data_IF_446134199212
#
_entry.id   IF_446134199212
#
_cell.length_a   1.000
_cell.length_b   1.000
_cell.length_c   1.000
_cell.angle_alpha   90.00
_cell.angle_beta   90.00
_cell.angle_gamma   90.00
#
_symmetry.space_group_name_H-M   'P 1'
#
loop_
_entity.id
_entity.type
_entity.pdbx_description
1 polymer ?
#
# COMPACT_ATOMS: atom_id res chain seq x y z
N UNK A 1 -3.85 -14.04 -4.93
CA UNK A 1 -2.62 -14.14 -4.41
C UNK A 1 -3.00 -15.32 -3.18
N UNK A 2 -2.11 -16.66 -3.32
CA UNK A 2 -2.45 -17.62 -2.27
C UNK A 2 -1.36 -17.65 -1.57
N UNK A 3 -1.47 -17.20 -0.28
CA UNK A 3 -0.60 -17.53 0.70
C UNK A 3 -0.66 -18.90 1.68
N UNK A 4 -0.05 -20.07 2.08
CA UNK A 4 -0.52 -21.56 2.02
C UNK A 4 -1.48 -21.90 2.97
N UNK A 5 -2.14 -20.48 3.32
CA UNK A 5 -3.54 -20.99 3.96
C UNK A 5 -4.49 -20.17 3.92
N UNK A 6 -4.28 -19.26 3.25
CA UNK A 6 -5.14 -18.07 3.16
C UNK A 6 -5.10 -17.40 1.39
N UNK A 7 -6.54 -17.30 0.87
CA UNK A 7 -6.40 -16.53 -0.39
C UNK A 7 -6.82 -15.10 -0.33
N UNK A 8 -6.32 -14.73 -0.84
CA UNK A 8 -6.60 -12.60 -0.79
C UNK A 8 -7.22 -12.08 -1.90
N UNK A 9 -8.21 -11.57 -2.01
CA UNK A 9 -8.61 -10.81 -3.24
C UNK A 9 -8.79 -9.87 -3.30
N UNK A 10 -8.60 -8.35 -3.66
CA UNK A 10 -9.02 -7.44 -3.71
C UNK A 10 -10.09 -6.76 -5.25
N UNK A 11 -11.26 -6.53 -4.72
CA UNK A 11 -12.18 -5.74 -5.65
C UNK A 11 -12.15 -4.16 -5.56
N UNK A 12 -12.06 -3.02 -6.30
CA UNK A 12 -12.18 -2.25 -6.35
C UNK A 12 -11.52 -0.92 -7.41
N UNK A 13 -11.04 -0.18 -7.66
CA UNK A 13 -9.82 0.31 -8.11
C UNK A 13 -8.80 0.12 -7.98
N UNK A 14 -7.88 -0.17 -9.25
CA UNK A 14 -6.60 -0.52 -8.89
C UNK A 14 -5.74 0.60 -8.05
N UNK A 15 -5.10 -0.31 -6.90
CA UNK A 15 -4.41 0.73 -6.60
C UNK A 15 -2.74 0.59 -6.57
N UNK A 16 -1.94 1.63 -6.48
CA UNK A 16 -0.89 1.82 -7.08
C UNK A 16 -0.13 2.16 -5.43
N UNK A 17 1.67 1.91 -6.14
CA UNK A 17 2.54 2.16 -5.04
C UNK A 17 2.54 3.35 -4.32
N UNK A 18 1.80 4.20 -4.76
CA UNK A 18 2.14 5.55 -3.85
C UNK A 18 0.61 4.98 -2.95
N UNK A 19 -0.53 4.68 -3.48
CA UNK A 19 -1.73 3.99 -2.40
C UNK A 19 -0.80 3.55 -0.89
N UNK A 20 -0.42 2.57 -2.35
CA UNK A 20 0.61 1.36 -0.52
C UNK A 20 1.14 2.31 0.20
N UNK A 21 2.24 2.84 -0.42
CA UNK A 21 2.83 4.17 0.50
C UNK A 21 2.23 5.08 1.75
N UNK A 22 0.89 5.30 1.77
CA UNK A 22 -0.32 5.79 2.11
C UNK A 22 -0.99 5.17 3.36
N UNK A 23 -0.66 3.89 2.78
CA UNK A 23 -1.55 2.73 3.65
C UNK A 23 -0.04 2.35 4.18
N UNK A 24 0.85 1.61 4.31
CA UNK A 24 2.11 1.81 5.12
C UNK A 24 2.47 2.84 6.17
N UNK A 25 2.09 3.92 5.49
CA UNK A 25 2.39 4.95 6.43
C UNK A 25 1.41 5.09 8.03
N UNK A 26 0.45 5.04 7.30
CA UNK A 26 -1.20 5.18 8.40
C UNK A 26 -0.55 3.64 9.10
N UNK A 27 -0.28 2.85 8.60
CA UNK A 27 -0.54 1.79 9.72
C UNK A 27 1.02 1.71 10.49
N UNK A 28 2.31 2.36 10.18
CA UNK A 28 3.13 2.58 11.13
C UNK A 28 2.48 3.80 12.13
N UNK A 29 1.91 4.95 11.69
CA UNK A 29 1.45 5.40 12.67
C UNK A 29 0.64 4.95 13.85
N UNK A 30 -0.45 3.92 13.15
CA UNK A 30 -1.58 3.41 14.43
C UNK A 30 -0.29 2.73 15.32
N UNK A 31 0.66 1.91 14.47
CA UNK A 31 1.40 0.72 15.48
C UNK A 31 2.31 1.96 16.73
N UNK A 32 3.04 3.04 16.02
CA UNK A 32 3.90 4.00 17.31
C UNK A 32 3.14 4.32 18.05
N UNK A 33 1.98 4.64 17.70
CA UNK A 33 0.93 5.40 18.54
C UNK A 33 0.38 4.61 19.80
N UNK A 34 0.35 3.20 19.58
CA UNK A 34 -0.53 2.07 19.88
C UNK A 34 -2.05 2.59 19.43
N UNK A 35 -2.53 2.95 18.99
CA UNK A 35 -3.95 2.97 18.47
C UNK A 35 -4.76 1.90 18.35
N UNK A 36 -5.51 2.30 19.36
CA UNK A 36 -6.76 1.23 18.90
C UNK A 36 -7.72 1.80 18.20
N UNK A 37 -8.09 2.82 18.05
CA UNK A 37 -9.42 3.11 17.13
C UNK A 37 -8.97 3.64 16.00
N UNK A 38 -8.99 5.37 16.06
CA UNK A 38 -8.68 6.34 15.22
C UNK A 38 -7.23 6.77 15.54
N UNK A 39 -6.64 6.53 14.06
CA UNK A 39 -5.63 7.81 13.60
C UNK A 39 -6.13 9.09 13.70
N UNK A 40 -5.64 9.89 14.49
CA UNK A 40 -5.51 11.25 14.50
C UNK A 40 -4.60 12.03 13.78
N UNK A 41 -4.33 12.84 12.15
CA UNK A 41 -3.19 13.68 12.17
C UNK A 41 -3.55 14.79 11.18
N UNK A 42 -2.65 15.86 11.53
CA UNK A 42 -2.89 16.82 10.28
C UNK A 42 -2.75 16.11 9.09
N UNK A 43 -3.11 16.64 7.94
CA UNK A 43 -2.45 16.96 6.69
C UNK A 43 -1.37 16.81 6.14
N UNK A 44 -0.99 18.17 6.82
CA UNK A 44 0.58 18.56 7.12
C UNK A 44 1.70 17.43 7.27
N UNK A 45 0.84 17.32 8.77
CA UNK A 45 2.01 15.82 9.36
C UNK A 45 2.16 14.93 8.67
N UNK A 46 1.08 14.56 7.90
CA UNK A 46 1.06 13.41 7.09
C UNK A 46 1.89 13.30 5.38
N UNK A 47 1.67 14.51 5.04
CA UNK A 47 2.64 15.10 3.83
C UNK A 47 4.16 14.88 4.38
N UNK A 48 4.84 15.19 5.59
CA UNK A 48 6.05 15.34 6.38
C UNK A 48 6.38 13.29 6.65
N UNK A 49 5.50 12.63 7.03
CA UNK A 49 5.93 11.64 7.09
C UNK A 49 5.67 10.73 5.49
N UNK A 50 5.04 11.27 4.45
CA UNK A 50 5.13 10.61 2.80
C UNK A 50 6.37 11.06 2.33
N UNK A 51 7.28 12.03 2.98
CA UNK A 51 8.21 13.03 2.26
C UNK A 51 7.78 14.12 1.26
N UNK A 52 6.67 14.53 1.03
CA UNK A 52 6.04 15.32 -0.02
C UNK A 52 6.01 16.40 0.38
N UNK A 53 6.17 17.50 -0.38
CA UNK A 53 5.35 18.80 -0.27
C UNK A 53 4.52 18.80 0.49
N UNK A 54 4.17 20.20 1.63
CA UNK A 54 2.54 20.64 2.00
C UNK A 54 2.10 21.60 0.96
N UNK A 55 1.07 21.20 0.22
CA UNK A 55 0.59 21.92 -0.75
C UNK A 55 -0.47 21.44 -0.86
N UNK A 56 -2.04 22.57 -1.36
CA UNK A 56 -3.29 21.49 -1.72
C UNK A 56 -2.98 20.16 -2.71
N UNK A 57 -2.30 20.45 -3.87
CA UNK A 57 -2.53 19.65 -4.90
C UNK A 57 -2.17 18.20 -4.05
N UNK A 58 -0.98 18.21 -3.29
CA UNK A 58 -0.85 17.02 -2.58
C UNK A 58 -1.72 16.56 -1.54
N UNK A 59 -1.98 17.80 -0.95
CA UNK A 59 -3.22 17.38 0.16
C UNK A 59 -4.34 16.77 -0.54
N UNK A 60 -5.02 16.82 -1.66
CA UNK A 60 -5.82 15.79 -2.29
C UNK A 60 -5.26 14.83 -2.99
N UNK A 61 -4.35 14.74 -3.51
CA UNK A 61 -4.05 13.84 -3.89
C UNK A 61 -3.66 12.53 -3.06
N UNK A 62 -3.57 12.72 -1.40
CA UNK A 62 -3.02 11.80 0.09
C UNK A 62 -4.68 11.46 0.00
N UNK A 63 -5.93 12.69 0.13
CA UNK A 63 -7.37 12.51 0.39
C UNK A 63 -7.47 11.14 -0.76
N UNK A 64 -7.60 11.22 -2.07
CA UNK A 64 -7.89 10.45 -2.82
C UNK A 64 -7.30 9.31 -2.73
N UNK A 65 -6.38 8.82 -2.34
CA UNK A 65 -5.71 7.66 -1.97
C UNK A 65 -6.03 7.21 -1.06
N UNK A 66 -6.73 7.95 -0.09
CA UNK A 66 -7.12 7.04 1.28
C UNK A 66 -8.56 6.59 0.56
N UNK A 67 -9.60 7.84 -0.04
CA UNK A 67 -10.67 7.01 -0.62
C UNK A 67 -10.70 5.78 -0.98
N UNK A 68 -9.57 5.70 -2.12
CA UNK A 68 -9.48 4.49 -2.61
C UNK A 68 -9.57 3.31 -1.79
N UNK A 69 -8.30 3.37 -0.91
CA UNK A 69 -8.42 2.45 0.63
C UNK A 69 -9.81 2.16 0.98
N UNK A 70 -10.98 2.86 0.96
CA UNK A 70 -12.08 2.89 1.94
C UNK A 70 -12.87 2.40 1.15
N UNK A 71 -12.73 2.47 -0.20
CA UNK A 71 -13.88 1.63 -1.53
C UNK A 71 -13.68 0.60 -1.81
N UNK A 72 -12.10 -0.18 -1.91
CA UNK A 72 -11.67 -0.91 -2.13
C UNK A 72 -12.45 -2.29 -1.11
N UNK A 73 -12.49 -3.61 -1.41
CA UNK A 73 -13.31 -4.42 -0.51
C UNK A 73 -11.68 -5.48 -0.73
N UNK A 74 -11.29 -5.70 0.23
CA UNK A 74 -10.45 -7.33 0.62
C UNK A 74 -11.00 -8.03 1.23
N UNK A 75 -10.80 -9.18 0.36
CA UNK A 75 -11.43 -10.42 0.80
C UNK A 75 -10.78 -11.58 1.39
N UNK A 76 -10.77 -12.00 2.50
CA UNK A 76 -9.50 -12.96 2.63
C UNK A 76 -9.97 -14.45 2.97
N UNK A 77 -10.02 -15.11 2.49
CA UNK A 77 -11.00 -16.46 2.57
C UNK A 77 -9.57 -17.91 3.50
N UNK A 78 -10.10 -18.50 3.91
CA UNK A 78 -9.32 -19.59 4.61
C UNK A 78 -10.17 -20.72 4.13
N UNK A 79 -9.94 -22.25 4.71
CA UNK A 79 -10.45 -23.29 4.90
C UNK A 79 -12.62 -23.10 5.76
N UNK A 80 -12.18 -22.48 6.21
CA UNK A 80 -13.56 -21.96 6.89
C UNK A 80 -14.07 -21.14 7.15
N UNK A 81 -13.23 -19.99 6.98
CA UNK A 81 -14.19 -18.80 7.40
C UNK A 81 -13.37 -17.86 6.03
N UNK A 82 -14.53 -16.67 5.59
CA UNK A 82 -14.35 -15.70 4.86
C UNK A 82 -14.67 -14.31 5.15
N UNK A 83 -13.53 -13.52 5.09
CA UNK A 83 -13.44 -12.18 5.61
C UNK A 83 -13.74 -11.37 4.11
N UNK A 84 -14.46 -10.06 4.24
CA UNK A 84 -14.66 -9.40 3.44
C UNK A 84 -14.93 -7.63 3.98
N UNK A 85 -14.49 -7.22 3.75
CA UNK A 85 -14.18 -5.31 4.40
C UNK A 85 -13.14 -4.43 3.62
N UNK A 86 -13.22 -3.21 3.65
CA UNK A 86 -12.40 -2.60 2.96
C UNK A 86 -11.08 -1.89 4.20
N UNK A 87 -10.23 -1.34 4.11
CA UNK A 87 -8.95 -1.59 4.03
C UNK A 87 -9.16 -0.29 5.39
N UNK A 88 -9.72 0.81 4.99
CA UNK A 88 -10.29 1.63 6.15
C UNK A 88 -11.46 2.11 6.59
N UNK A 89 -12.06 1.73 7.39
CA UNK A 89 -13.60 2.19 7.79
C UNK A 89 -14.03 3.09 7.24
N UNK A 90 -13.55 4.35 8.08
CA UNK A 90 -13.88 5.48 7.75
C UNK A 90 -13.27 6.76 8.10
N UNK A 91 -13.25 7.50 7.14
CA UNK A 91 -11.90 9.02 7.74
C UNK A 91 -12.89 10.26 7.02
N UNK A 92 -12.43 11.14 8.10
CA UNK A 92 -13.07 12.60 7.69
C UNK A 92 -11.52 13.18 7.75
N UNK A 93 -11.61 14.79 7.21
CA UNK A 93 -10.83 15.85 7.05
C UNK A 93 -11.56 17.06 7.30
N UNK A 94 -11.26 17.64 8.28
CA UNK A 94 -11.66 19.27 8.70
C UNK A 94 -10.77 20.19 7.29
N UNK A 95 -11.64 20.45 6.25
CA UNK A 95 -10.69 21.25 4.86
C UNK A 95 -11.10 22.72 5.59
N UNK A 96 -11.68 23.29 6.12
CA UNK A 96 -12.17 24.56 6.53
C UNK A 96 -11.14 24.83 7.82
N UNK A 97 -10.14 24.20 8.52
CA UNK A 97 -9.57 24.54 9.59
C UNK A 97 -8.12 23.87 9.98
N UNK A 98 -7.69 23.23 10.51
CA UNK A 98 -6.23 23.24 11.04
C UNK A 98 -6.20 21.66 10.08
N UNK A 99 -7.03 20.89 8.94
CA UNK A 99 -6.00 20.05 8.21
C UNK A 99 -6.75 18.62 9.05
N UNK A 100 -7.37 18.85 9.85
CA UNK A 100 -7.02 17.37 10.98
C UNK A 100 -7.90 16.16 10.39
N UNK A 101 -7.02 14.88 10.16
CA UNK A 101 -7.48 13.99 9.19
C UNK A 101 -7.66 13.01 10.67
N UNK A 102 -8.76 12.36 10.48
CA UNK A 102 -9.10 11.35 11.12
C UNK A 102 -9.31 10.13 10.60
N UNK A 103 -9.14 8.96 10.87
CA UNK A 103 -8.99 7.23 9.74
C UNK A 103 -9.37 6.77 11.23
N UNK A 104 -10.90 5.49 10.68
CA UNK A 104 -10.73 4.30 11.21
C UNK A 104 -10.40 3.39 10.94
N UNK A 105 -9.20 2.23 11.43
CA UNK A 105 -8.77 1.31 10.57
C UNK A 105 -9.84 -0.04 10.76
N UNK A 106 -10.01 -0.92 10.05
CA UNK A 106 -10.25 -2.11 9.83
C UNK A 106 -9.65 -3.14 10.88
N UNK A 107 -10.06 -3.37 12.32
CA UNK A 107 -9.57 -3.82 13.18
C UNK A 107 -9.71 -5.24 12.56
N UNK A 108 -10.40 -5.92 12.21
CA UNK A 108 -10.22 -7.43 11.84
C UNK A 108 -9.28 -7.81 10.75
N UNK A 109 -8.36 -6.86 10.31
CA UNK A 109 -7.15 -6.92 9.28
C UNK A 109 -5.84 -6.55 10.05
N UNK A 110 -6.28 -5.94 11.44
CA UNK A 110 -5.29 -5.81 12.54
C UNK A 110 -4.16 -6.61 12.41
N UNK A 111 -4.83 -7.66 13.14
CA UNK A 111 -3.64 -9.40 13.20
C UNK A 111 -2.79 -9.30 11.70
N UNK A 112 -3.33 -9.76 10.72
CA UNK A 112 -2.35 -9.64 9.92
C UNK A 112 -1.03 -8.71 9.84
N UNK A 113 -0.96 -7.60 10.38
CA UNK A 113 0.46 -6.77 10.41
C UNK A 113 1.06 -6.62 11.57
N UNK A 114 0.05 -7.54 12.85
CA UNK A 114 0.54 -7.76 14.39
C UNK A 114 1.47 -8.82 14.35
N UNK A 115 0.81 -9.87 13.92
CA UNK A 115 1.27 -11.46 14.29
C UNK A 115 2.27 -12.20 14.09
N UNK A 116 3.71 -11.37 12.92
CA UNK A 116 4.74 -11.78 12.93
C UNK A 116 5.06 -12.28 11.61
N UNK A 117 4.12 -12.38 10.41
CA UNK A 117 3.68 -12.22 9.33
C UNK A 117 4.34 -11.76 8.04
N UNK A 118 4.64 -10.19 8.91
CA UNK A 118 4.84 -9.11 7.55
C UNK A 118 6.16 -9.26 7.32
N UNK A 119 7.13 -8.71 6.12
CA UNK A 119 8.04 -7.77 6.10
C UNK A 119 8.25 -6.88 5.96
N UNK A 120 9.45 -6.51 6.13
CA UNK A 120 9.77 -4.91 6.79
C UNK A 120 10.40 -4.42 5.91
N UNK A 121 9.87 -3.78 5.08
CA UNK A 121 10.13 -2.78 4.21
C UNK A 121 11.45 -1.29 3.96
N UNK A 122 12.39 -1.10 3.50
CA UNK A 122 12.79 0.22 3.88
C UNK A 122 12.32 1.41 3.44
N UNK A 123 11.64 2.17 4.12
CA UNK A 123 10.74 3.42 3.42
C UNK A 123 12.32 3.75 2.66
N UNK A 124 13.16 4.58 3.49
CA UNK A 124 14.31 4.99 2.77
C UNK A 124 14.68 4.44 1.12
N UNK A 125 14.68 3.46 1.35
CA UNK A 125 14.83 2.35 0.08
C UNK A 125 13.65 2.99 -1.11
N UNK A 126 12.77 2.56 -0.54
CA UNK A 126 11.26 3.28 -1.32
C UNK A 126 11.21 4.25 -2.18
N UNK A 127 11.83 5.41 -1.23
CA UNK A 127 11.65 7.01 -1.15
C UNK A 127 12.90 7.03 -2.66
N UNK A 128 14.49 6.37 -2.37
CA UNK A 128 15.35 6.74 -3.53
C UNK A 128 14.65 6.10 -4.69
N UNK A 129 14.33 5.22 -4.90
CA UNK A 129 13.51 4.71 -6.42
C UNK A 129 12.58 5.34 -6.86
N UNK A 130 12.54 7.11 -6.19
CA UNK A 130 11.89 7.92 -6.77
C UNK A 130 10.23 7.60 -7.12
N UNK A 131 9.59 7.82 -7.97
CA UNK A 131 8.04 7.44 -8.77
C UNK A 131 8.34 6.39 -9.60
N UNK A 132 9.04 5.15 -9.97
CA UNK A 132 9.20 4.21 -10.82
C UNK A 132 8.25 3.52 -9.96
N UNK A 133 7.34 3.62 -10.41
CA UNK A 133 6.06 2.12 -9.59
C UNK A 133 6.71 0.62 -9.81
N UNK A 134 7.47 0.22 -11.05
CA UNK A 134 7.84 -0.75 -11.82
C UNK A 134 9.25 -1.01 -10.65
N UNK A 135 9.98 -0.17 -10.24
CA UNK A 135 11.11 -0.59 -9.50
C UNK A 135 10.54 -0.74 -7.78
N UNK A 136 9.37 0.22 -7.39
CA UNK A 136 8.99 -0.01 -5.99
C UNK A 136 8.22 -1.35 -5.74
N UNK A 137 7.93 -1.80 -6.93
CA UNK A 137 7.16 -2.74 -7.09
C UNK A 137 7.89 -4.32 -7.17
N UNK A 138 9.04 -4.18 -7.60
CA UNK A 138 9.84 -4.93 -8.03
C UNK A 138 10.89 -5.18 -6.30
N UNK A 139 11.04 -4.27 -5.78
CA UNK A 139 11.88 -3.82 -4.36
C UNK A 139 11.16 -4.73 -3.49
N UNK A 140 9.70 -4.02 -2.95
CA UNK A 140 8.64 -4.90 -2.15
C UNK A 140 8.24 -6.12 -2.69
N UNK A 141 8.40 -7.01 -3.90
CA UNK A 141 8.22 -8.32 -4.11
C UNK A 141 9.38 -8.98 -3.79
N UNK A 142 10.48 -8.50 -4.19
CA UNK A 142 11.79 -9.29 -3.76
C UNK A 142 11.88 -9.28 -2.77
N UNK A 143 12.00 -8.35 -1.58
CA UNK A 143 12.32 -7.76 0.03
C UNK A 143 11.49 -9.21 0.59
N UNK A 144 9.88 -9.39 0.07
CA UNK A 144 8.93 -9.75 0.30
C UNK A 144 9.34 -11.23 0.59
N UNK A 145 10.46 -11.98 -0.21
CA UNK A 145 11.19 -13.36 -0.57
C UNK A 145 11.90 -13.59 0.44
N UNK A 146 12.16 -14.52 1.52
CA UNK A 146 13.36 -14.71 1.61
C UNK A 146 14.27 -15.29 1.08
N UNK A 147 13.85 -16.04 0.31
CA UNK A 147 15.20 -16.90 -0.71
C UNK A 147 14.57 -16.59 -2.14
N UNK A 148 14.71 -15.62 -3.07
CA UNK A 148 13.86 -15.32 -4.19
C UNK A 148 14.49 -16.56 -5.16
N UNK A 149 13.50 -16.58 -5.70
CA UNK A 149 14.14 -17.30 -7.07
C UNK A 149 14.35 -16.36 -8.52
N UNK A 150 14.74 -17.00 -9.30
CA UNK A 150 14.63 -16.50 -10.67
C UNK A 150 12.97 -16.45 -11.25
N UNK A 151 12.38 -15.56 -11.74
CA UNK A 151 11.38 -15.41 -12.05
C UNK A 151 11.05 -14.74 -13.97
N UNK A 152 10.35 -15.96 -14.97
CA UNK A 152 10.22 -15.17 -16.05
C UNK A 152 9.75 -13.96 -16.05
N UNK A 153 10.31 -13.04 -17.19
CA UNK A 153 9.25 -11.50 -17.17
C UNK A 153 8.18 -11.90 -17.57
N UNK A 154 7.69 -13.08 -18.19
CA UNK A 154 6.18 -13.11 -18.71
C UNK A 154 5.29 -12.95 -16.94
N UNK A 155 5.83 -14.33 -16.47
CA UNK A 155 5.46 -14.29 -14.82
C UNK A 155 5.24 -12.93 -14.08
N UNK A 156 6.20 -12.23 -14.24
CA UNK A 156 6.16 -10.75 -13.18
C UNK A 156 5.17 -9.88 -14.01
N UNK A 157 5.41 -9.68 -15.18
CA UNK A 157 4.01 -8.86 -16.08
C UNK A 157 2.90 -9.33 -15.52
N UNK A 158 2.74 -10.66 -15.26
CA UNK A 158 1.17 -10.99 -14.88
C UNK A 158 1.17 -10.58 -13.98
N UNK A 159 1.84 -10.92 -12.63
CA UNK A 159 2.09 -10.68 -10.97
C UNK A 159 1.56 -9.00 -10.64
N UNK A 160 2.31 -8.15 -11.60
CA UNK A 160 2.16 -6.63 -11.40
C UNK A 160 0.86 -6.41 -11.99
N UNK A 161 0.34 -7.28 -12.66
CA UNK A 161 -0.58 -6.77 -13.75
C UNK A 161 -0.61 -5.28 -14.49
N UNK A 162 0.67 -5.35 -15.38
CA UNK A 162 0.93 -4.60 -16.32
C UNK A 162 0.48 -5.46 -17.54
N UNK A 163 -0.89 -4.11 -18.01
CA UNK A 163 -1.06 -3.91 -19.41
C UNK A 163 -0.27 -3.75 -20.77
N UNK A 164 0.97 -3.36 -20.76
CA UNK A 164 1.76 -2.91 -21.69
C UNK A 164 2.10 -4.33 -22.78
N UNK A 165 2.75 -4.38 -23.57
CA UNK A 165 2.91 -5.63 -24.45
C UNK A 165 4.14 -6.26 -23.76
N UNK A 166 4.39 -6.90 -24.05
CA UNK A 166 5.33 -8.43 -23.64
C UNK A 166 7.23 -7.70 -23.69
N UNK A 167 6.63 -7.05 -25.26
CA UNK A 167 8.68 -6.17 -25.45
C UNK A 167 8.30 -4.89 -24.46
N UNK A 168 7.20 -4.08 -24.42
CA UNK A 168 7.60 -2.71 -24.07
C UNK A 168 7.38 -3.21 -22.61
N UNK A 169 6.94 -4.44 -21.73
CA UNK A 169 7.25 -4.56 -20.65
C UNK A 169 8.82 -5.13 -20.26
N UNK A 170 9.27 -6.21 -21.39
CA UNK A 170 11.06 -5.92 -20.71
C UNK A 170 11.42 -4.38 -21.04
N UNK A 171 11.43 -3.61 -21.81
CA UNK A 171 12.11 -2.42 -22.08
C UNK A 171 12.05 -1.66 -20.69
N UNK A 172 10.73 -1.65 -20.07
CA UNK A 172 10.49 -0.88 -18.48
C UNK A 172 10.79 -1.83 -17.29
N UNK A 173 11.09 -3.16 -17.47
CA UNK A 173 11.75 -4.11 -16.11
C UNK A 173 13.51 -4.05 -16.34
N UNK A 174 14.01 -3.78 -17.88
CA UNK A 174 15.54 -3.53 -17.47
C UNK A 174 15.92 -2.05 -17.03
N UNK A 175 14.77 -1.29 -17.32
CA UNK A 175 15.10 0.29 -16.61
C UNK A 175 14.96 0.21 -15.15
N UNK A 176 14.00 -0.13 -14.89
CA UNK A 176 13.16 -0.15 -13.23
C UNK A 176 14.66 -1.11 -12.42
N UNK A 177 15.37 -2.37 -12.88
CA UNK A 177 16.31 -3.09 -12.10
C UNK A 177 17.78 -2.32 -12.37
N UNK A 178 17.88 -1.00 -13.04
CA UNK A 178 19.00 0.11 -13.29
C UNK A 178 18.59 0.76 -11.77
N UNK A 179 17.75 1.27 -11.43
CA UNK A 179 17.63 2.19 -10.11
C UNK A 179 18.20 1.56 -8.48
#
# INVERSE_FOLDING_TARGET
>A
FTMSQYHVAFSGEHLDQNDLEVWDTLMYLAKARKIENDLRITLYDLCKQLRIKDNNVNREAVIKRIERLKFGTVTISTKSQKFFGSLINNGYVNIDGDGKLVIEYNKKLMPLFTDGDYTLISADIRHLLGDNQLARWLYNFYESHRDPIPFTIDFIQKLCRSENSLKDFKYKIKIALQE
#
